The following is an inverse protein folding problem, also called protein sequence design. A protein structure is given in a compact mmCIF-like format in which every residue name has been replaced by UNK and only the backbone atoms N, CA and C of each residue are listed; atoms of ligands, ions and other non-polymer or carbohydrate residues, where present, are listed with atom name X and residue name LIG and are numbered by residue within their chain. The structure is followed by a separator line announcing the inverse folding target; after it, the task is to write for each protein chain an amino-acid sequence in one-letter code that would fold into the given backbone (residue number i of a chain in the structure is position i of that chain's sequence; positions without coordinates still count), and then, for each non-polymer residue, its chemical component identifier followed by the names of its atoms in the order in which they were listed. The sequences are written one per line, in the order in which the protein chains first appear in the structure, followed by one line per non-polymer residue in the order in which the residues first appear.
data_IF_194046122035
#
_entry.id   IF_194046122035
#
_cell.length_a   1.000
_cell.length_b   1.000
_cell.length_c   1.000
_cell.angle_alpha   90.00
_cell.angle_beta   90.00
_cell.angle_gamma   90.00
#
_symmetry.space_group_name_H-M   'P 1'
#
loop_
_entity.id
_entity.type
_entity.pdbx_description
1 polymer ?
#
# COMPACT_ATOMS: atom_id res chain seq x y z
N UNK A 1 10.32 16.78 19.47
CA UNK A 1 9.57 17.89 19.40
C UNK A 1 8.96 18.13 17.56
N UNK A 2 8.38 17.95 17.55
CA UNK A 2 8.28 18.54 15.71
C UNK A 2 8.37 20.31 15.68
N UNK A 3 8.85 20.52 14.42
CA UNK A 3 8.89 21.66 13.73
C UNK A 3 7.84 22.61 14.08
N UNK A 4 7.87 23.92 14.90
CA UNK A 4 7.05 24.48 15.15
C UNK A 4 6.19 25.32 13.53
N UNK A 5 6.96 25.24 12.88
CA UNK A 5 6.62 26.20 11.83
C UNK A 5 6.83 25.79 10.36
N UNK A 6 6.31 25.86 9.26
CA UNK A 6 6.56 25.39 7.92
C UNK A 6 7.77 26.48 7.72
N UNK A 7 8.95 25.77 7.20
CA UNK A 7 10.22 26.63 6.47
C UNK A 7 9.86 27.05 5.19
N UNK A 8 10.46 27.64 4.37
CA UNK A 8 10.36 28.23 2.69
C UNK A 8 10.74 27.22 2.06
N UNK A 9 12.30 26.53 2.79
CA UNK A 9 12.84 25.48 1.65
C UNK A 9 12.01 24.08 2.15
N UNK A 10 10.93 23.92 2.44
CA UNK A 10 9.79 22.51 2.57
C UNK A 10 8.92 23.02 1.47
N UNK A 11 8.82 24.94 1.43
CA UNK A 11 8.29 24.50 0.05
C UNK A 11 8.39 24.75 -1.15
N UNK A 12 9.84 25.23 -1.38
CA UNK A 12 11.00 24.96 -2.38
C UNK A 12 11.09 23.34 -2.50
N UNK A 13 11.35 22.71 -1.98
CA UNK A 13 11.34 21.25 -2.09
C UNK A 13 9.69 20.78 -2.40
N UNK A 14 9.07 20.94 -2.17
CA UNK A 14 7.39 20.69 -1.85
C UNK A 14 6.92 20.86 -3.31
N UNK A 15 7.47 21.71 -4.09
CA UNK A 15 6.82 23.01 -5.35
C UNK A 15 8.17 21.77 -6.73
N UNK A 16 9.23 21.73 -6.02
CA UNK A 16 10.04 21.23 -7.10
C UNK A 16 9.75 19.73 -6.97
N UNK A 17 9.21 18.77 -6.18
CA UNK A 17 8.82 17.87 -6.17
C UNK A 17 7.45 17.60 -6.57
N UNK A 18 6.95 18.17 -7.50
CA UNK A 18 5.91 18.01 -7.91
C UNK A 18 6.18 17.86 -9.22
N UNK A 19 5.71 17.04 -10.36
CA UNK A 19 6.17 16.52 -11.68
C UNK A 19 5.36 17.58 -12.64
N UNK A 20 6.21 17.75 -13.63
CA UNK A 20 5.33 18.71 -14.61
C UNK A 20 4.43 17.46 -15.71
N UNK A 21 4.18 18.39 -16.44
CA UNK A 21 3.09 17.36 -17.72
C UNK A 21 2.02 17.18 -16.73
N UNK A 22 1.09 17.24 -15.89
CA UNK A 22 -0.09 16.75 -14.97
C UNK A 22 -1.24 18.03 -15.24
N UNK A 23 -2.16 17.07 -15.51
CA UNK A 23 -2.97 17.62 -15.66
C UNK A 23 -3.71 18.72 -14.40
N UNK A 24 -3.75 19.51 -14.33
CA UNK A 24 -4.12 20.83 -13.36
C UNK A 24 -5.66 20.50 -12.49
N UNK A 25 -5.28 20.43 -11.73
CA UNK A 25 -6.84 20.40 -10.31
C UNK A 25 -8.02 21.24 -11.11
N UNK A 26 -8.76 21.55 -10.08
CA UNK A 26 -9.96 22.19 -10.11
C UNK A 26 -10.06 23.68 -10.26
N UNK A 27 -8.80 24.36 -10.14
CA UNK A 27 -8.21 25.63 -10.47
C UNK A 27 -7.48 25.76 -11.69
N UNK A 28 -7.51 24.80 -12.23
CA UNK A 28 -6.99 24.81 -14.07
C UNK A 28 -5.49 25.54 -13.82
N UNK A 29 -4.87 25.50 -12.72
CA UNK A 29 -3.29 26.29 -12.93
C UNK A 29 -2.20 24.96 -12.85
N UNK A 30 -1.49 24.83 -14.00
CA UNK A 30 -0.51 24.23 -13.76
C UNK A 30 0.66 24.47 -13.44
N UNK A 31 1.46 23.51 -12.85
CA UNK A 31 2.79 23.51 -12.35
C UNK A 31 3.60 24.21 -12.86
N UNK A 32 3.90 24.46 -14.55
CA UNK A 32 4.78 25.23 -14.99
C UNK A 32 4.86 26.55 -14.56
N UNK A 33 3.57 26.98 -14.22
CA UNK A 33 3.36 28.54 -13.58
C UNK A 33 4.29 28.87 -12.85
N UNK A 34 4.26 28.11 -11.70
CA UNK A 34 4.83 28.33 -10.20
C UNK A 34 6.87 28.34 -10.60
N UNK A 35 7.17 27.27 -11.62
CA UNK A 35 8.19 27.10 -12.15
C UNK A 35 9.02 28.46 -12.81
N UNK A 36 8.16 29.29 -13.32
CA UNK A 36 8.14 30.48 -14.66
C UNK A 36 8.71 31.46 -13.43
N UNK A 37 8.02 31.35 -12.70
CA UNK A 37 7.69 33.09 -11.77
C UNK A 37 8.73 32.89 -10.29
N UNK A 38 9.53 31.48 -10.52
CA UNK A 38 10.65 31.86 -9.51
C UNK A 38 10.53 31.67 -8.14
N UNK A 39 11.04 32.43 -7.52
CA UNK A 39 10.70 32.89 -5.68
C UNK A 39 9.53 33.39 -5.71
N UNK A 40 8.68 34.13 -6.30
CA UNK A 40 7.71 34.61 -5.32
C UNK A 40 6.18 34.26 -5.86
N UNK A 41 5.81 33.07 -5.97
CA UNK A 41 5.41 32.46 -5.59
C UNK A 41 5.79 31.36 -4.45
N UNK A 42 7.31 31.32 -4.01
CA UNK A 42 7.53 30.21 -3.08
C UNK A 42 6.91 31.23 -2.06
N UNK A 43 7.00 32.59 -1.90
CA UNK A 43 6.92 33.52 -0.73
C UNK A 43 5.21 33.55 -0.46
N UNK A 44 4.54 33.41 -1.51
CA UNK A 44 3.08 33.37 -1.44
C UNK A 44 2.68 32.30 -0.82
N UNK A 45 3.38 31.31 -0.97
CA UNK A 45 2.71 29.72 -0.82
C UNK A 45 2.93 29.34 0.83
N UNK A 46 4.31 29.85 1.26
CA UNK A 46 5.01 30.06 2.30
C UNK A 46 4.03 30.30 3.44
N UNK A 47 3.65 31.70 2.78
CA UNK A 47 2.57 32.47 3.82
C UNK A 47 1.30 31.59 3.82
N UNK A 48 0.85 31.15 3.06
CA UNK A 48 -0.68 30.80 2.99
C UNK A 48 -0.36 29.02 3.86
N UNK A 49 0.86 28.70 3.96
CA UNK A 49 1.26 27.03 4.45
C UNK A 49 1.17 27.60 5.65
N UNK A 50 1.74 28.64 6.03
CA UNK A 50 2.10 29.01 7.72
C UNK A 50 0.89 28.92 8.08
N UNK A 51 0.07 30.10 7.66
CA UNK A 51 -1.14 30.44 7.90
C UNK A 51 -1.92 28.82 8.37
N UNK A 52 -1.83 28.26 7.60
CA UNK A 52 -2.76 26.88 7.03
C UNK A 52 -2.36 25.91 8.71
N UNK A 53 -1.09 26.45 8.83
CA UNK A 53 -0.22 25.17 9.78
C UNK A 53 -0.73 25.96 11.13
N UNK A 54 -0.77 27.16 11.29
CA UNK A 54 -0.90 27.70 12.52
C UNK A 54 -2.27 27.82 13.12
N UNK A 55 -3.07 28.01 11.98
CA UNK A 55 -4.36 28.33 12.14
C UNK A 55 -5.21 26.98 12.28
N UNK A 56 -4.93 26.17 11.87
CA UNK A 56 -5.48 24.70 11.35
C UNK A 56 -6.60 24.84 10.21
N UNK A 57 -6.73 25.65 9.28
CA UNK A 57 -7.92 25.95 8.50
C UNK A 57 -7.38 26.18 7.51
N UNK A 58 -7.90 24.82 6.16
CA UNK A 58 -7.46 25.04 4.88
C UNK A 58 -8.40 25.86 3.98
N UNK A 59 -7.71 26.18 3.02
CA UNK A 59 -8.72 27.09 1.94
C UNK A 59 -9.56 26.28 1.00
N UNK A 60 -10.74 26.68 0.93
CA UNK A 60 -11.94 25.93 0.70
C UNK A 60 -11.47 25.25 -1.06
N UNK A 61 -10.90 26.19 -1.66
CA UNK A 61 -10.43 25.39 -3.24
C UNK A 61 -9.31 24.19 -3.19
N UNK A 62 -8.59 24.19 -2.12
CA UNK A 62 -7.70 23.06 -1.57
C UNK A 62 -8.39 22.00 -1.15
N UNK A 63 -9.63 21.78 -0.33
CA UNK A 63 -10.81 20.66 -0.37
C UNK A 63 -11.48 20.37 -1.41
N UNK A 64 -11.37 21.24 -2.59
CA UNK A 64 -11.88 20.84 -4.28
C UNK A 64 -11.22 19.23 -4.45
N UNK A 65 -12.09 18.40 -5.24
CA UNK A 65 -11.29 17.43 -5.97
C UNK A 65 -11.81 17.42 -7.29
N UNK A 66 -10.88 17.13 -8.38
CA UNK A 66 -12.02 16.56 -9.80
C UNK A 66 -11.67 14.99 -9.68
N UNK A 67 -13.03 14.35 -10.09
CA UNK A 67 -12.56 12.93 -10.39
C UNK A 67 -12.67 12.53 -11.60
N UNK A 68 -11.40 12.29 -11.90
CA UNK A 68 -11.72 11.18 -13.47
C UNK A 68 -12.02 9.19 -13.17
N UNK A 69 -13.17 9.23 -13.89
CA UNK A 69 -13.26 7.78 -13.69
C UNK A 69 -12.46 6.74 -14.97
N UNK A 70 -11.89 6.23 -14.03
CA UNK A 70 -11.08 5.05 -15.22
C UNK A 70 -11.48 3.92 -15.28
N UNK A 71 -12.26 3.44 -16.27
CA UNK A 71 -12.76 2.22 -16.71
C UNK A 71 -11.94 1.01 -16.35
N UNK A 72 -12.51 -0.31 -15.39
CA UNK A 72 -12.09 -1.22 -15.62
C UNK A 72 -12.19 -2.41 -16.35
N UNK A 73 -11.33 -3.16 -16.68
CA UNK A 73 -11.69 -4.05 -17.58
C UNK A 73 -13.40 -4.98 -17.52
N UNK A 74 -14.01 -4.57 -18.27
CA UNK A 74 -15.81 -5.18 -17.98
C UNK A 74 -16.61 -4.06 -18.90
N UNK A 75 -18.08 -3.92 -18.62
CA UNK A 75 -18.47 -2.77 -19.00
C UNK A 75 -18.07 -1.85 -18.70
N UNK A 76 -17.69 -0.54 -19.39
CA UNK A 76 -17.38 0.54 -18.94
C UNK A 76 -18.73 1.75 -18.55
N UNK A 77 -19.38 1.33 -18.66
CA UNK A 77 -20.93 2.02 -18.40
C UNK A 77 -21.29 1.83 -17.52
N UNK A 78 -21.02 1.02 -16.36
CA UNK A 78 -21.51 0.45 -14.91
C UNK A 78 -20.53 1.01 -13.81
N UNK A 79 -20.66 2.09 -13.08
CA UNK A 79 -19.75 2.80 -11.99
C UNK A 79 -19.37 2.02 -11.10
N UNK A 80 -19.81 0.68 -10.93
CA UNK A 80 -18.90 -0.41 -10.53
C UNK A 80 -17.64 -0.84 -10.98
N UNK A 81 -17.78 -0.86 -12.28
CA UNK A 81 -16.33 -1.49 -13.14
C UNK A 81 -15.55 0.06 -13.11
N UNK A 82 -15.73 1.25 -12.85
CA UNK A 82 -14.43 2.06 -12.49
C UNK A 82 -14.12 2.61 -11.30
N UNK A 83 -12.68 3.26 -11.73
CA UNK A 83 -11.81 3.61 -10.82
C UNK A 83 -11.80 5.02 -10.56
N UNK A 84 -11.90 5.89 -9.36
CA UNK A 84 -11.51 7.32 -9.75
C UNK A 84 -10.43 7.83 -9.54
N UNK A 85 -9.90 8.39 -9.88
CA UNK A 85 -8.46 9.27 -10.04
C UNK A 85 -9.05 10.59 -9.65
N UNK A 86 -8.25 11.26 -8.53
CA UNK A 86 -8.43 12.66 -7.73
C UNK A 86 -7.48 13.77 -8.73
N UNK A 87 -8.01 14.64 -9.21
CA UNK A 87 -7.36 15.64 -9.64
C UNK A 87 -7.32 16.96 -8.35
N UNK A 88 -6.60 17.30 -7.74
CA UNK A 88 -6.27 18.08 -6.84
C UNK A 88 -5.58 19.16 -7.18
N UNK A 89 -5.51 20.50 -7.03
CA UNK A 89 -4.82 21.43 -6.89
C UNK A 89 -3.22 21.44 -6.66
N UNK A 90 -2.73 21.87 -7.42
CA UNK A 90 -0.88 21.43 -7.47
C UNK A 90 -0.75 22.56 -6.40
N UNK A 91 -1.10 23.68 -5.87
CA UNK A 91 -1.02 24.24 -4.11
C UNK A 91 -1.10 23.66 -3.33
N UNK A 92 -1.85 22.96 -3.12
CA UNK A 92 -2.66 22.21 -2.24
C UNK A 92 -1.37 20.83 -2.06
N UNK A 93 -1.24 20.18 -3.48
CA UNK A 93 0.01 19.04 -3.03
C UNK A 93 1.06 19.79 -2.77
N UNK A 94 1.52 21.12 -2.77
CA UNK A 94 2.89 21.41 -1.93
C UNK A 94 2.82 21.29 -1.04
N UNK A 95 1.27 21.89 -0.05
CA UNK A 95 1.39 21.67 1.80
C UNK A 95 1.02 20.18 1.92
N UNK A 96 0.14 19.59 0.91
CA UNK A 96 -0.04 18.00 0.98
C UNK A 96 1.17 17.13 1.23
N UNK A 97 2.48 17.69 0.33
CA UNK A 97 3.83 16.92 0.24
C UNK A 97 4.85 17.16 1.90
N UNK A 98 4.69 18.65 1.97
CA UNK A 98 5.54 19.20 3.29
C UNK A 98 4.80 18.03 4.52
N UNK A 99 3.43 17.96 4.50
CA UNK A 99 2.40 17.22 5.42
C UNK A 99 2.92 15.58 6.05
N UNK A 100 2.98 14.85 4.40
CA UNK A 100 3.23 13.40 3.95
C UNK A 100 4.51 13.48 4.92
N UNK A 101 5.64 14.24 4.33
CA UNK A 101 7.11 14.05 5.18
C UNK A 101 7.10 14.15 6.96
N UNK A 102 6.62 15.08 7.22
CA UNK A 102 5.86 15.08 8.69
C UNK A 102 5.38 13.97 8.98
N UNK A 103 4.36 13.52 8.50
CA UNK A 103 3.53 12.14 9.06
C UNK A 103 4.77 11.19 9.05
N UNK A 104 5.28 10.70 7.85
CA UNK A 104 6.20 9.68 7.33
C UNK A 104 7.26 9.46 8.51
N UNK A 105 7.60 10.64 9.17
CA UNK A 105 8.04 9.71 10.96
C UNK A 105 7.41 8.96 11.95
N UNK A 106 6.15 9.61 11.99
CA UNK A 106 5.20 8.46 12.91
C UNK A 106 4.38 7.16 12.14
N UNK A 107 4.57 7.12 10.85
CA UNK A 107 4.35 5.99 9.72
C UNK A 107 5.47 5.09 9.74
N UNK A 108 6.79 5.28 9.70
CA UNK A 108 7.72 4.53 9.98
C UNK A 108 7.66 4.11 10.92
N UNK A 109 7.55 4.55 12.50
CA UNK A 109 7.52 4.18 13.73
C UNK A 109 6.30 3.20 13.72
N UNK A 110 5.37 3.30 13.02
CA UNK A 110 4.14 2.54 13.98
C UNK A 110 4.12 1.33 12.42
N UNK A 111 4.88 1.35 11.20
CA UNK A 111 4.29 0.27 10.70
C UNK A 111 5.48 -1.09 10.71
N UNK A 112 4.97 -2.46 10.61
CA UNK A 112 5.92 -3.05 10.56
C UNK A 112 6.58 -3.45 9.46
N UNK A 113 7.77 -4.49 9.56
CA UNK A 113 8.54 -4.50 8.02
C UNK A 113 8.06 -5.47 7.06
N UNK A 114 6.77 -6.12 7.44
CA UNK A 114 6.12 -6.97 6.31
C UNK A 114 5.53 -6.17 5.44
N UNK A 115 4.68 -4.44 6.26
CA UNK A 115 4.49 -3.79 4.93
C UNK A 115 5.23 -3.01 4.00
N UNK A 116 4.95 -3.85 2.69
CA UNK A 116 5.55 -2.90 1.47
C UNK A 116 5.09 -2.20 1.20
N UNK A 117 4.07 -1.56 1.35
CA UNK A 117 2.90 -1.00 0.07
C UNK A 117 3.39 0.79 0.52
N UNK A 118 3.52 1.15 -0.37
CA UNK A 118 4.11 2.55 -0.65
C UNK A 118 4.98 2.91 -0.03
N UNK A 119 6.37 2.10 0.41
CA UNK A 119 7.70 2.56 0.95
C UNK A 119 8.75 2.35 -0.03
N UNK A 120 9.59 3.13 0.74
CA UNK A 120 10.93 3.60 -0.08
C UNK A 120 11.90 2.29 -0.28
N UNK A 121 12.12 1.41 -1.15
CA UNK A 121 12.97 0.38 -1.53
C UNK A 121 12.54 -0.72 -1.57
N UNK A 122 11.01 -0.33 -1.26
CA UNK A 122 10.17 -1.53 -1.58
C UNK A 122 9.78 -1.84 -2.42
N UNK A 123 9.53 -2.85 -3.19
CA UNK A 123 8.11 -3.05 -4.27
C UNK A 123 7.52 -4.64 -4.35
N UNK A 124 6.66 -4.75 -5.14
CA UNK A 124 5.86 -5.89 -5.08
C UNK A 124 6.56 -7.12 -5.44
N UNK A 125 7.59 -7.05 -6.86
CA UNK A 125 8.87 -7.87 -6.50
C UNK A 125 9.44 -8.88 -5.35
N UNK A 126 9.91 -7.49 -4.50
CA UNK A 126 10.42 -8.49 -3.10
C UNK A 126 9.37 -9.37 -2.70
N UNK A 127 7.90 -8.94 -2.28
CA UNK A 127 7.20 -9.52 -1.69
C UNK A 127 6.43 -10.83 -2.67
N UNK A 128 6.87 -10.71 -4.38
CA UNK A 128 6.53 -11.82 -4.66
C UNK A 128 7.96 -13.12 -4.58
N UNK A 129 9.00 -12.17 -4.79
CA UNK A 129 10.27 -13.27 -4.11
C UNK A 129 10.24 -14.25 -2.61
N UNK A 130 9.73 -13.26 -1.88
CA UNK A 130 9.61 -13.95 -0.44
C UNK A 130 8.80 -15.31 -0.21
N UNK A 131 7.26 -14.84 -1.21
CA UNK A 131 6.40 -16.13 -1.23
C UNK A 131 6.80 -17.07 -1.68
N UNK A 132 7.40 -16.66 -3.07
CA UNK A 132 8.13 -18.04 -3.91
C UNK A 132 9.48 -18.76 -3.25
N UNK A 133 10.00 -17.91 -2.11
CA UNK A 133 11.25 -18.39 -1.10
C UNK A 133 10.50 -19.49 -0.36
N UNK A 134 9.13 -19.18 0.12
CA UNK A 134 8.45 -19.67 1.11
C UNK A 134 7.92 -20.73 0.75
N UNK A 135 7.39 -20.74 -0.63
CA UNK A 135 6.72 -22.26 -0.97
C UNK A 135 7.69 -23.13 -1.59
N UNK A 136 9.25 -22.63 -2.22
CA UNK A 136 10.04 -23.51 -2.14
C UNK A 136 10.90 -24.14 -1.18
N UNK A 137 10.79 -23.33 -0.05
CA UNK A 137 11.20 -24.28 1.56
C UNK A 137 10.32 -25.41 1.54
N UNK A 138 9.13 -24.28 1.38
CA UNK A 138 7.96 -25.73 2.25
C UNK A 138 7.70 -27.01 1.54
N UNK A 139 8.08 -27.19 -0.11
CA UNK A 139 7.97 -28.03 -0.53
C UNK A 139 9.41 -29.10 0.10
N UNK A 140 10.83 -27.99 -0.24
CA UNK A 140 11.82 -28.88 0.25
C UNK A 140 12.18 -29.67 1.83
N UNK A 141 11.11 -29.00 2.59
CA UNK A 141 10.70 -30.01 3.55
C UNK A 141 9.17 -30.39 4.68
N UNK A 142 8.52 -30.85 2.66
CA UNK A 142 7.42 -31.84 2.88
C UNK A 142 6.61 -31.05 3.61
N UNK A 143 6.26 -29.74 3.90
CA UNK A 143 5.29 -29.01 5.03
C UNK A 143 3.98 -28.34 4.29
N UNK A 144 3.03 -28.76 4.14
CA UNK A 144 1.72 -27.84 3.74
C UNK A 144 2.03 -26.41 4.44
N UNK A 145 1.51 -25.96 3.21
CA UNK A 145 1.22 -24.71 3.32
C UNK A 145 0.18 -23.91 2.99
N UNK A 146 -0.88 -23.17 3.50
CA UNK A 146 -1.77 -22.36 3.10
C UNK A 146 -1.88 -20.99 2.96
N UNK A 147 -2.30 -20.67 1.01
CA UNK A 147 -2.16 -19.17 0.68
C UNK A 147 -3.62 -18.52 1.33
N UNK A 148 -4.19 -17.51 1.76
CA UNK A 148 -5.23 -16.49 1.47
C UNK A 148 -4.46 -15.09 0.74
N UNK A 149 -4.96 -14.73 -0.37
CA UNK A 149 -5.07 -13.78 -1.34
C UNK A 149 -6.25 -12.90 -0.56
N UNK A 150 -5.80 -11.71 0.32
CA UNK A 150 -7.02 -11.18 0.02
C UNK A 150 -7.03 -9.77 -0.05
N UNK A 151 -8.28 -9.75 -1.19
CA UNK A 151 -8.90 -8.38 -1.45
C UNK A 151 -9.60 -7.84 -0.50
N UNK A 152 -10.02 -6.06 -0.17
CA UNK A 152 -11.02 -5.33 0.16
C UNK A 152 -11.81 -4.91 -0.95
N UNK A 153 -13.10 -4.51 -0.53
CA UNK A 153 -14.20 -4.34 -1.68
C UNK A 153 -13.58 -2.39 -1.16
N UNK A 154 -13.55 -2.31 -2.78
CA UNK A 154 -12.97 -1.01 -2.40
C UNK A 154 -12.74 0.04 -1.28
N UNK A 155 -11.61 -0.47 -0.49
CA UNK A 155 -10.57 -0.38 0.50
C UNK A 155 -10.73 1.41 0.60
N UNK A 156 -10.05 1.91 -0.02
CA UNK A 156 -10.30 3.40 0.01
C UNK A 156 -10.90 4.62 0.25
N UNK A 157 -12.15 3.83 -0.53
CA UNK A 157 -13.65 4.49 -0.53
C UNK A 157 -14.18 3.88 0.82
N UNK A 158 -13.66 3.21 1.65
CA UNK A 158 -15.01 2.45 2.33
C UNK A 158 -14.00 3.13 3.92
N UNK A 159 -13.42 3.95 3.74
CA UNK A 159 -11.98 4.21 4.77
C UNK A 159 -13.50 5.21 5.66
N UNK A 160 -13.43 5.35 6.86
CA UNK A 160 -14.79 6.15 7.91
C UNK A 160 -13.60 7.24 8.36
N UNK A 161 -13.92 8.23 8.24
CA UNK A 161 -12.70 9.60 9.00
C UNK A 161 -13.31 9.85 9.91
N UNK A 162 -14.72 9.72 11.28
CA UNK A 162 -14.44 9.59 12.54
C UNK A 162 -13.87 8.16 13.21
N UNK A 163 -13.77 7.17 12.67
CA UNK A 163 -12.48 5.99 13.11
C UNK A 163 -11.25 6.10 12.60
N UNK A 164 -11.01 6.95 11.68
CA UNK A 164 -9.60 6.91 11.27
C UNK A 164 -8.80 8.25 12.24
N UNK A 165 -9.69 9.55 12.61
CA UNK A 165 -8.81 9.73 13.41
C UNK A 165 -8.84 9.36 15.03
N UNK A 166 -9.40 8.48 15.33
CA UNK A 166 -9.36 7.70 16.70
C UNK A 166 -7.94 7.27 16.13
N UNK A 167 -8.23 6.48 15.69
CA UNK A 167 -7.12 5.30 14.79
C UNK A 167 -5.35 6.21 14.87
N UNK A 168 -5.76 7.23 14.40
CA UNK A 168 -4.36 7.98 14.55
C UNK A 168 -4.26 8.56 15.91
N UNK A 169 -4.89 8.79 16.83
CA UNK A 169 -5.07 9.28 17.84
C UNK A 169 -4.61 8.27 18.99
N UNK A 170 -4.82 7.01 18.51
CA UNK A 170 -4.39 5.72 19.66
C UNK A 170 -2.93 5.21 19.39
N UNK A 171 -2.75 5.51 17.79
CA UNK A 171 -1.50 5.38 17.44
C UNK A 171 -0.11 6.58 17.86
N UNK A 172 -0.90 7.43 18.94
CA UNK A 172 0.25 8.75 19.49
C UNK A 172 0.48 9.36 18.29
N UNK A 173 -0.51 9.72 17.38
CA UNK A 173 -0.10 10.63 16.43
C UNK A 173 -0.39 12.15 17.37
N UNK A 174 -0.11 13.13 17.08
CA UNK A 174 0.30 14.43 17.42
C UNK A 174 -1.61 15.02 17.55
N UNK A 175 -1.77 15.43 18.33
CA UNK A 175 -3.15 16.35 18.23
C UNK A 175 -3.04 17.06 16.69
N UNK A 176 -2.06 18.14 16.53
CA UNK A 176 -2.00 19.06 15.45
C UNK A 176 -1.98 18.64 14.82
N UNK A 177 -1.22 17.68 14.32
CA UNK A 177 -1.48 16.81 12.76
C UNK A 177 -2.77 16.14 12.70
N UNK A 178 -3.22 15.93 13.48
CA UNK A 178 -4.67 14.49 13.40
C UNK A 178 -6.01 15.85 13.40
N UNK A 179 -5.66 16.85 13.60
CA UNK A 179 -6.51 18.24 13.68
C UNK A 179 -6.47 18.97 12.55
N UNK A 180 -5.28 19.21 11.76
CA UNK A 180 -4.73 19.51 10.68
C UNK A 180 -5.84 18.40 9.65
N UNK A 181 -5.73 17.54 9.65
CA UNK A 181 -5.95 16.08 8.68
C UNK A 181 -7.58 16.13 9.03
N UNK A 182 -7.83 16.13 9.74
CA UNK A 182 -9.63 16.57 10.75
C UNK A 182 -10.21 17.51 9.09
N UNK A 183 -9.44 18.31 9.88
CA UNK A 183 -10.28 19.78 9.00
C UNK A 183 -10.21 19.63 7.76
N UNK A 184 -8.71 18.87 6.89
CA UNK A 184 -8.76 18.69 5.34
C UNK A 184 -10.02 18.14 5.08
N UNK A 185 -10.38 17.22 5.41
CA UNK A 185 -11.30 16.24 5.52
C UNK A 185 -12.68 17.01 5.48
N UNK A 186 -12.83 17.30 6.74
CA UNK A 186 -14.35 18.08 6.97
C UNK A 186 -14.52 19.00 5.67
N UNK A 187 -15.89 18.90 5.10
CA UNK A 187 -16.30 19.79 4.35
C UNK A 187 -16.10 19.51 2.75
N UNK A 188 -14.84 18.53 2.41
CA UNK A 188 -14.39 18.19 1.02
C UNK A 188 -15.64 17.74 -0.18
N UNK A 189 -14.95 18.84 -0.83
CA UNK A 189 -16.30 18.47 -2.16
C UNK A 189 -15.34 17.85 -3.35
N UNK A 190 -16.74 17.41 -4.34
CA UNK A 190 -15.62 16.62 -5.63
C UNK A 190 -16.88 17.01 -6.71
N UNK A 191 -16.08 16.89 -7.90
CA UNK A 191 -17.14 16.66 -9.27
C UNK A 191 -16.65 15.54 -9.95
N UNK A 192 -16.87 15.26 -10.56
CA UNK A 192 -17.23 13.93 -11.43
C UNK A 192 -16.80 14.65 -12.89
N UNK A 193 -15.58 14.80 -13.66
CA UNK A 193 -15.45 15.07 -15.09
C UNK A 193 -15.34 13.61 -16.22
N UNK A 194 -16.20 13.36 -16.53
CA UNK A 194 -16.02 13.01 -18.34
C UNK A 194 -15.89 13.19 -19.29
N UNK A 195 -16.10 12.91 -20.34
CA UNK A 195 -15.90 13.34 -22.09
C UNK A 195 -17.36 13.85 -22.30
N UNK A 196 -18.40 14.01 -21.42
CA UNK A 196 -19.77 14.71 -21.52
C UNK A 196 -19.86 15.68 -20.47
N UNK A 197 -18.73 16.34 -20.03
CA UNK A 197 -18.81 16.96 -18.86
C UNK A 197 -18.87 16.99 -17.84
N UNK A 198 -19.10 18.28 -16.41
CA UNK A 198 -18.73 17.58 -15.33
C UNK A 198 -20.12 17.59 -14.30
N UNK A 199 -20.19 16.72 -13.44
CA UNK A 199 -21.26 17.10 -12.67
C UNK A 199 -21.39 18.16 -11.47
N UNK A 200 -22.51 18.65 -10.68
CA UNK A 200 -22.23 19.72 -9.84
C UNK A 200 -21.57 18.87 -8.95
N UNK A 201 -20.97 19.73 -7.97
CA UNK A 201 -19.89 19.30 -6.69
C UNK A 201 -20.74 18.76 -5.52
N UNK A 202 -20.57 17.66 -5.11
CA UNK A 202 -21.02 17.08 -3.77
C UNK A 202 -20.05 16.86 -2.99
N UNK A 203 -20.65 16.42 -1.76
CA UNK A 203 -19.82 16.15 -0.34
C UNK A 203 -18.99 14.99 -0.29
N UNK A 204 -18.01 14.71 0.43
CA UNK A 204 -17.38 13.65 0.27
C UNK A 204 -17.39 13.47 1.60
N UNK A 205 -18.31 11.92 2.25
CA UNK A 205 -18.66 11.84 3.55
C UNK A 205 -17.52 10.66 3.96
N UNK A 206 -16.92 9.78 3.44
CA UNK A 206 -15.87 9.18 3.59
C UNK A 206 -15.23 8.48 2.93
N UNK A 207 -13.85 7.91 3.05
CA UNK A 207 -12.81 7.38 1.80
C UNK A 207 -11.50 8.45 1.92
N UNK A 208 -10.52 7.74 1.34
CA UNK A 208 -9.44 8.33 1.36
C UNK A 208 -9.18 8.56 -0.34
N UNK A 209 -8.93 9.55 -0.86
CA UNK A 209 -9.00 10.04 -2.09
C UNK A 209 -7.82 9.14 -2.58
N UNK A 210 -8.18 8.50 -3.97
CA UNK A 210 -6.82 7.63 -4.88
C UNK A 210 -6.30 8.77 -5.65
N UNK A 211 -5.38 9.41 -5.95
CA UNK A 211 -4.64 10.46 -6.29
C UNK A 211 -3.83 11.19 -5.26
N UNK A 212 -4.32 11.44 -4.37
CA UNK A 212 -4.05 12.11 -3.09
C UNK A 212 -2.70 11.88 -2.77
N UNK A 213 -1.70 12.32 -2.31
CA UNK A 213 0.14 12.22 -1.70
C UNK A 213 -0.78 11.65 -0.10
N UNK A 214 -1.87 12.17 0.64
CA UNK A 214 -1.72 11.27 2.18
C UNK A 214 -2.47 10.06 1.97
N UNK A 215 -3.44 9.93 0.73
CA UNK A 215 -3.94 8.48 0.99
C UNK A 215 -3.43 7.20 0.98
N UNK A 216 -1.86 6.97 0.63
CA UNK A 216 -1.51 5.52 0.94
C UNK A 216 -1.02 5.95 2.44
N UNK A 217 -0.86 6.90 3.05
CA UNK A 217 0.03 7.09 4.61
C UNK A 217 -0.85 6.45 5.21
N UNK A 218 -2.55 7.28 4.99
CA UNK A 218 -3.62 7.20 5.70
C UNK A 218 -4.12 5.80 5.88
N UNK A 219 -4.13 5.19 4.68
CA UNK A 219 -4.45 3.85 4.27
C UNK A 219 -3.87 2.66 5.36
N UNK A 220 -2.42 2.74 4.82
CA UNK A 220 -1.67 2.23 5.54
C UNK A 220 -1.64 1.81 7.70
N UNK A 221 -2.04 3.12 8.01
CA UNK A 221 -2.24 2.99 9.24
C UNK A 221 -3.67 2.50 9.70
N UNK A 222 -4.45 2.67 8.95
CA UNK A 222 -5.92 2.22 9.06
C UNK A 222 -5.60 0.92 9.20
N UNK A 223 -5.01 0.07 8.03
CA UNK A 223 -4.93 -1.15 7.74
C UNK A 223 -4.20 -1.76 8.73
N UNK A 224 -2.88 -1.22 8.99
CA UNK A 224 -2.48 -1.70 10.07
C UNK A 224 -2.98 -2.11 11.80
N UNK A 225 -3.84 -0.85 11.96
CA UNK A 225 -4.86 -0.94 13.22
C UNK A 225 -5.63 -1.82 13.16
N UNK A 226 -6.01 -2.66 11.93
CA UNK A 226 -6.99 -4.04 12.15
C UNK A 226 -6.01 -5.07 12.07
N UNK A 227 -4.93 -4.77 11.64
CA UNK A 227 -4.18 -6.25 11.83
C UNK A 227 -3.26 -6.72 13.15
N UNK A 228 -3.08 -5.03 13.79
CA UNK A 228 -2.98 -5.20 15.65
C UNK A 228 -3.91 -5.95 16.45
N UNK A 229 -5.21 -5.23 15.81
CA UNK A 229 -6.43 -6.01 16.76
C UNK A 229 -6.86 -7.04 16.66
N UNK A 230 -6.95 -7.69 15.70
CA UNK A 230 -6.75 -8.75 15.07
C UNK A 230 -5.59 -10.19 15.91
N UNK A 231 -4.86 -9.38 16.69
CA UNK A 231 -3.85 -10.36 17.01
C UNK A 231 -2.45 -10.95 16.46
N UNK A 232 -2.41 -10.18 15.17
CA UNK A 232 -1.76 -11.32 14.44
C UNK A 232 0.02 -11.19 14.62
N UNK A 233 0.46 -10.45 15.30
CA UNK A 233 2.10 -10.82 16.13
C UNK A 233 1.93 -11.59 17.11
N UNK A 234 0.87 -11.93 17.93
CA UNK A 234 0.76 -12.94 19.07
C UNK A 234 0.19 -14.10 18.46
N UNK A 235 -0.28 -14.41 17.19
CA UNK A 235 -0.74 -15.57 16.99
C UNK A 235 0.57 -16.52 16.54
N UNK A 236 1.02 -17.55 17.00
CA UNK A 236 2.13 -18.71 16.32
C UNK A 236 1.33 -19.39 15.34
N UNK A 237 0.57 -18.93 14.26
CA UNK A 237 -0.01 -19.66 13.16
C UNK A 237 0.92 -19.58 11.99
N UNK A 238 1.74 -18.68 11.95
CA UNK A 238 2.38 -18.74 10.60
C UNK A 238 3.65 -19.84 10.56
N UNK A 239 4.32 -19.33 9.45
CA UNK A 239 5.65 -20.09 9.13
C UNK A 239 6.84 -20.00 9.68
N UNK A 240 7.43 -20.53 10.96
CA UNK A 240 8.68 -20.53 11.55
C UNK A 240 10.02 -20.77 10.53
N UNK A 241 10.54 -19.37 10.19
CA UNK A 241 11.74 -19.16 9.40
C UNK A 241 12.65 -18.28 10.19
N UNK A 242 13.57 -18.68 10.83
CA UNK A 242 14.80 -17.97 11.49
C UNK A 242 14.19 -17.59 12.96
N UNK A 243 13.69 -18.43 13.88
CA UNK A 243 12.71 -18.17 15.02
C UNK A 243 11.91 -16.81 14.63
N UNK A 244 11.54 -16.53 14.02
CA UNK A 244 10.29 -15.19 13.31
C UNK A 244 9.20 -16.34 12.98
N UNK A 245 7.99 -16.04 13.33
CA UNK A 245 6.71 -16.37 12.94
C UNK A 245 6.30 -15.43 12.04
N UNK A 246 6.33 -16.13 10.83
CA UNK A 246 5.28 -14.94 9.49
C UNK A 246 4.33 -15.79 8.79
N UNK A 247 3.18 -14.72 9.22
CA UNK A 247 1.94 -15.21 9.07
C UNK A 247 1.18 -14.39 7.99
N UNK A 248 1.80 -13.26 7.68
CA UNK A 248 1.29 -12.67 6.38
C UNK A 248 2.50 -12.10 5.68
N UNK A 249 1.93 -11.19 4.39
CA UNK A 249 2.65 -9.94 3.78
C UNK A 249 1.65 -9.27 3.20
N UNK A 250 2.30 -7.68 3.52
CA UNK A 250 0.86 -6.82 2.87
C UNK A 250 1.97 -5.72 1.76
N UNK A 251 1.05 -5.51 0.93
CA UNK A 251 1.41 -4.50 -0.40
C UNK A 251 0.30 -2.87 -0.24
N UNK A 252 -0.16 -2.38 0.63
CA UNK A 252 -1.20 -1.63 0.70
C UNK A 252 -2.49 -2.31 1.31
N UNK A 253 -3.07 -2.54 0.04
CA UNK A 253 -4.46 -3.41 0.24
C UNK A 253 -4.42 -4.76 0.09
N UNK A 254 -3.59 -5.20 -0.29
CA UNK A 254 -2.97 -6.34 -1.30
C UNK A 254 -2.39 -7.03 0.17
N UNK A 255 -3.37 -7.99 0.82
CA UNK A 255 -2.59 -9.15 1.81
C UNK A 255 -2.22 -10.69 1.59
N UNK A 256 -1.61 -11.09 2.09
CA UNK A 256 -1.39 -12.86 2.00
C UNK A 256 -0.93 -13.02 2.93
N UNK A 257 -2.05 -14.05 3.30
CA UNK A 257 -2.20 -14.70 4.97
C UNK A 257 -1.14 -16.16 4.19
N UNK A 258 -0.38 -16.65 5.31
CA UNK A 258 0.59 -17.84 5.42
C UNK A 258 0.59 -18.56 6.61
N UNK A 259 -0.12 -19.91 6.40
CA UNK A 259 -0.14 -20.68 7.83
C UNK A 259 0.21 -22.02 7.16
N UNK A 260 0.56 -22.93 8.39
CA UNK A 260 0.61 -24.14 8.41
C UNK A 260 -0.86 -25.65 8.32
N UNK A 261 -1.60 -24.99 9.05
CA UNK A 261 -2.85 -25.45 8.85
C UNK A 261 -4.11 -24.68 8.26
N UNK A 262 -4.99 -25.16 8.03
CA UNK A 262 -6.76 -25.30 7.39
C UNK A 262 -7.30 -24.18 8.86
N UNK A 263 -7.21 -24.72 9.73
CA UNK A 263 -8.01 -24.26 10.63
C UNK A 263 -7.57 -23.12 11.64
N UNK A 264 -6.18 -23.12 11.43
CA UNK A 264 -5.52 -21.87 11.96
C UNK A 264 -5.58 -20.43 10.94
N UNK A 265 -5.96 -21.13 8.98
CA UNK A 265 -6.16 -20.05 8.59
C UNK A 265 -8.06 -19.43 9.02
N UNK A 266 -8.55 -20.46 8.88
CA UNK A 266 -10.08 -19.95 9.01
C UNK A 266 -10.00 -18.55 10.48
N UNK A 267 -9.16 -19.66 11.61
CA UNK A 267 -9.27 -18.60 12.62
C UNK A 267 -8.38 -17.62 12.50
N UNK A 268 -8.08 -16.82 11.61
CA UNK A 268 -7.31 -15.81 11.55
C UNK A 268 -8.10 -14.63 10.69
N UNK A 269 -8.12 -15.72 9.70
CA UNK A 269 -9.40 -14.70 8.19
C UNK A 269 -10.56 -14.13 9.23
N UNK A 270 -11.35 -15.31 10.13
CA UNK A 270 -12.28 -14.70 10.89
C UNK A 270 -12.23 -13.25 11.59
N UNK A 271 -11.17 -13.24 12.52
CA UNK A 271 -10.57 -12.14 13.64
C UNK A 271 -10.50 -10.94 12.62
N UNK A 272 -9.45 -11.10 11.47
CA UNK A 272 -9.33 -10.13 10.67
C UNK A 272 -10.48 -9.46 9.81
N UNK A 273 -11.84 -10.30 9.75
CA UNK A 273 -12.96 -9.72 9.07
C UNK A 273 -13.84 -9.09 10.18
N UNK A 274 -14.03 -10.00 11.07
CA UNK A 274 -14.50 -8.77 12.28
C UNK A 274 -13.98 -7.77 12.62
N UNK A 275 -12.48 -7.52 12.94
CA UNK A 275 -11.53 -6.30 13.00
C UNK A 275 -12.07 -5.37 12.20
N UNK A 276 -12.02 -5.77 10.53
CA UNK A 276 -12.26 -4.98 9.23
C UNK A 276 -13.80 -4.28 9.18
N UNK A 277 -14.80 -5.16 9.82
CA UNK A 277 -16.18 -4.71 9.57
C UNK A 277 -16.58 -3.47 10.78
N UNK A 278 -15.29 -3.94 12.19
CA UNK A 278 -15.82 -2.92 13.32
C UNK A 278 -15.00 -1.89 12.99
N UNK A 279 -14.00 -1.54 11.56
CA UNK A 279 -13.56 -0.05 11.37
C UNK A 279 -14.65 0.03 10.00
N UNK A 280 -15.36 -1.03 9.47
CA UNK A 280 -15.88 -0.15 7.51
C UNK A 280 -15.99 -0.75 6.68
N UNK A 281 -14.32 -1.80 6.64
CA UNK A 281 -14.20 -2.92 5.57
C UNK A 281 -14.66 -4.29 5.51
N UNK A 282 -14.84 -4.23 4.01
CA UNK A 282 -15.12 -5.68 4.00
C UNK A 282 -14.30 -6.54 3.11
N UNK A 283 -14.42 -7.69 3.15
CA UNK A 283 -14.02 -8.56 1.99
C UNK A 283 -14.26 -8.07 1.08
N UNK A 284 -13.55 -8.48 -0.56
CA UNK A 284 -14.18 -8.72 -1.47
C UNK A 284 -14.29 -9.99 -1.81
N UNK A 285 -14.72 -11.32 -1.41
CA UNK A 285 -14.99 -12.80 -1.46
C UNK A 285 -14.99 -13.22 -2.68
N UNK A 286 -14.84 -12.70 -4.25
CA UNK A 286 -14.97 -12.79 -5.34
C UNK A 286 -13.69 -13.10 -5.74
N UNK A 287 -13.20 -12.07 -5.11
CA UNK A 287 -11.58 -11.83 -5.29
C UNK A 287 -10.38 -12.45 -4.53
N UNK A 288 -11.30 -12.62 -3.21
CA UNK A 288 -9.97 -13.35 -1.91
C UNK A 288 -10.21 -14.89 -2.54
N UNK A 289 -8.67 -15.45 -2.80
CA UNK A 289 -8.45 -16.80 -3.42
C UNK A 289 -7.99 -17.23 -1.95
N UNK A 290 -7.93 -18.90 -1.94
CA UNK A 290 -7.14 -19.38 -1.06
C UNK A 290 -6.39 -20.10 -2.31
N UNK A 291 -5.00 -20.44 -1.94
CA UNK A 291 -4.28 -21.13 -2.62
C UNK A 291 -3.69 -22.52 -1.84
N UNK A 292 -3.82 -23.65 -2.17
CA UNK A 292 -3.65 -24.98 -1.65
C UNK A 292 -3.48 -26.15 -2.73
N UNK A 293 -2.15 -27.05 -1.84
CA UNK A 293 -2.33 -28.47 -2.77
C UNK A 293 -3.26 -29.32 -3.53
N UNK A 294 -4.73 -28.90 -3.05
CA UNK A 294 -5.81 -29.63 -3.57
C UNK A 294 -7.45 -28.52 -3.60
N UNK A 295 -8.03 -29.26 -4.43
CA UNK A 295 -9.60 -28.74 -4.61
C UNK A 295 -10.00 -29.13 -3.31
N UNK A 296 -10.46 -27.96 -2.25
CA UNK A 296 -11.23 -27.84 -1.40
C UNK A 296 -12.30 -26.87 -1.18
N UNK A 297 -13.40 -27.18 -0.80
CA UNK A 297 -14.79 -25.83 -0.88
C UNK A 297 -14.26 -24.90 0.99
N UNK A 298 -14.01 -23.94 0.50
CA UNK A 298 -13.71 -22.91 1.90
C UNK A 298 -14.84 -22.46 2.18
N UNK A 299 -15.49 -22.89 3.42
CA UNK A 299 -17.09 -22.00 4.11
C UNK A 299 -16.68 -21.09 5.05
N UNK A 300 -16.79 -19.64 4.74
CA UNK A 300 -16.06 -18.52 5.84
C UNK A 300 -17.99 -17.78 6.37
N UNK A 301 -18.56 -17.99 7.27
CA UNK A 301 -19.87 -18.00 7.61
C UNK A 301 -20.78 -18.51 7.03
N UNK A 302 -21.56 -17.74 5.85
CA UNK A 302 -22.06 -18.62 4.60
C UNK A 302 -21.75 -17.73 2.98
N UNK A 303 -20.92 -17.61 2.90
CA UNK A 303 -19.80 -17.41 1.98
C UNK A 303 -18.86 -18.57 1.73
N UNK A 304 -18.71 -18.66 0.05
CA UNK A 304 -17.63 -19.41 0.13
C UNK A 304 -16.77 -19.06 -0.81
N UNK A 305 -15.50 -19.02 -0.42
CA UNK A 305 -14.29 -18.80 -0.50
C UNK A 305 -13.70 -19.80 -1.96
N UNK A 306 -13.48 -19.06 -3.01
CA UNK A 306 -13.03 -19.86 -4.49
C UNK A 306 -11.29 -20.94 -3.70
N UNK A 307 -11.07 -21.67 -4.05
CA UNK A 307 -9.64 -22.41 -3.94
C UNK A 307 -8.69 -22.41 -5.08
N UNK A 308 -7.95 -22.06 -5.59
CA UNK A 308 -6.86 -22.45 -6.51
C UNK A 308 -5.70 -22.95 -6.63
N UNK A 309 -5.01 -23.01 -7.74
CA UNK A 309 -3.95 -23.91 -7.85
C UNK A 309 -2.89 -22.57 -7.90
N UNK A 310 -3.62 -21.54 -8.65
CA UNK A 310 -2.48 -20.59 -9.04
C UNK A 310 -3.13 -19.32 -8.76
N UNK A 311 -2.78 -18.40 -8.76
CA UNK A 311 -3.05 -16.53 -8.52
C UNK A 311 -2.27 -15.90 -8.80
N UNK A 312 -2.58 -14.63 -9.71
CA UNK A 312 -2.10 -13.44 -10.00
C UNK A 312 -1.51 -12.62 -8.82
N UNK A 313 -0.37 -12.88 -8.22
CA UNK A 313 -0.23 -11.57 -7.01
C UNK A 313 0.39 -10.80 -7.69
N UNK A 314 0.04 -9.03 -7.96
CA UNK A 314 0.67 -8.04 -7.88
C UNK A 314 1.24 -7.91 -9.43
N UNK A 315 0.54 -9.01 -10.04
CA UNK A 315 1.12 -9.10 -11.68
C UNK A 315 1.62 -10.53 -12.14
N UNK A 316 2.57 -11.02 -11.65
CA UNK A 316 2.98 -12.32 -11.39
C UNK A 316 2.57 -13.49 -11.46
N UNK A 317 2.30 -14.33 -11.90
CA UNK A 317 1.87 -15.98 -11.55
C UNK A 317 2.06 -16.72 -10.06
N UNK A 318 1.76 -16.79 -9.04
CA UNK A 318 2.19 -18.10 -8.65
C UNK A 318 1.46 -19.23 -8.64
N UNK A 319 2.26 -20.55 -8.57
CA UNK A 319 1.58 -21.42 -8.68
C UNK A 319 1.96 -22.48 -7.17
N UNK A 320 1.16 -22.79 -6.81
CA UNK A 320 1.49 -23.93 -6.11
C UNK A 320 2.55 -24.83 -5.87
N UNK A 321 2.83 -25.09 -7.56
CA UNK A 321 3.68 -26.09 -7.86
C UNK A 321 5.09 -25.22 -7.82
N UNK A 322 4.79 -24.16 -8.23
CA UNK A 322 6.19 -23.26 -8.42
C UNK A 322 7.41 -23.93 -9.25
N UNK A 323 6.10 -24.36 -10.79
CA UNK A 323 7.05 -24.88 -11.79
C UNK A 323 7.43 -23.46 -12.64
N UNK A 324 8.24 -23.42 -12.07
CA UNK A 324 9.15 -21.67 -12.95
C UNK A 324 9.77 -21.95 -14.10
N UNK A 325 9.08 -22.83 -14.85
CA UNK A 325 9.23 -23.15 -16.47
C UNK A 325 9.41 -22.29 -17.61
N UNK A 326 8.38 -20.92 -17.35
CA UNK A 326 8.47 -19.82 -17.81
C UNK A 326 8.57 -18.59 -17.06
N UNK A 327 9.62 -17.66 -17.46
CA UNK A 327 10.13 -16.95 -17.07
C UNK A 327 11.25 -16.09 -15.59
N UNK A 328 12.14 -16.75 -15.35
CA UNK A 328 13.16 -15.98 -14.07
C UNK A 328 14.00 -15.15 -15.61
N UNK A 329 13.22 -13.58 -15.94
CA UNK A 329 14.52 -12.74 -16.41
C UNK A 329 15.34 -12.35 -15.21
N UNK A 330 16.65 -12.24 -16.36
CA UNK A 330 17.67 -11.22 -15.23
C UNK A 330 17.19 -10.54 -14.33
N UNK A 331 15.88 -9.49 -14.59
CA UNK A 331 15.23 -8.69 -13.42
C UNK A 331 15.37 -9.58 -12.13
N UNK A 332 15.11 -10.42 -12.05
CA UNK A 332 14.61 -10.83 -11.02
C UNK A 332 15.45 -11.46 -10.07
N UNK A 333 16.80 -11.61 -10.38
CA UNK A 333 18.19 -11.94 -9.52
C UNK A 333 18.67 -10.62 -8.89
N UNK A 334 18.13 -9.61 -8.97
CA UNK A 334 18.44 -8.06 -9.11
C UNK A 334 16.94 -8.03 -7.77
N UNK A 335 16.39 -8.28 -8.44
CA UNK A 335 15.11 -7.74 -6.91
C UNK A 335 15.33 -8.65 -5.53
N UNK A 336 15.99 -10.00 -5.83
CA UNK A 336 16.51 -11.31 -4.89
C UNK A 336 18.10 -10.20 -4.34
N UNK A 337 18.92 -9.81 -5.18
CA UNK A 337 19.72 -9.00 -4.16
C UNK A 337 19.68 -7.73 -3.67
N UNK A 338 18.36 -7.07 -3.86
CA UNK A 338 17.56 -5.79 -3.31
C UNK A 338 17.27 -5.90 -2.35
N UNK A 339 16.55 -6.93 -1.93
CA UNK A 339 15.95 -7.66 -1.08
C UNK A 339 17.15 -8.22 0.54
N UNK A 340 18.33 -8.06 -0.06
CA UNK A 340 19.38 -8.56 0.84
C UNK A 340 19.41 -6.83 1.86
N UNK A 341 19.02 -5.87 1.60
CA UNK A 341 19.21 -5.28 2.86
C UNK A 341 17.55 -5.33 3.93
N UNK A 342 16.34 -5.88 3.24
CA UNK A 342 15.83 -6.55 4.82
C UNK A 342 16.22 -7.34 5.06
N UNK A 343 16.55 -8.42 4.36
CA UNK A 343 17.25 -9.77 5.02
C UNK A 343 18.93 -9.31 5.89
N UNK A 344 19.77 -8.59 5.23
CA UNK A 344 20.47 -8.21 6.39
C UNK A 344 20.30 -6.84 7.15
N UNK A 345 19.46 -5.83 7.02
CA UNK A 345 18.61 -5.11 8.52
C UNK A 345 17.94 -5.80 9.12
N UNK A 346 17.36 -6.81 8.90
CA UNK A 346 16.57 -7.84 10.10
C UNK A 346 17.26 -9.10 10.96
N UNK A 347 18.81 -8.63 10.78
CA UNK A 347 19.30 -9.88 11.57
C UNK A 347 19.52 -11.49 11.25
N UNK A 348 18.95 -11.44 9.44
CA UNK A 348 19.67 -13.04 9.09
C UNK A 348 20.66 -13.35 8.65
N UNK A 349 21.47 -14.11 10.01
CA UNK A 349 22.56 -15.18 9.65
C UNK A 349 23.04 -15.15 8.10
N UNK A 350 24.34 -14.84 8.00
CA UNK A 350 24.87 -15.01 7.02
C UNK A 350 25.10 -16.90 6.87
N UNK A 351 24.63 -17.53 7.65
CA UNK A 351 24.76 -18.55 7.66
C UNK A 351 23.72 -19.36 6.66
N UNK A 352 22.19 -18.86 6.79
CA UNK A 352 21.02 -19.19 6.20
C UNK A 352 21.35 -18.85 4.08
N UNK A 353 22.12 -17.55 4.59
CA UNK A 353 22.35 -16.95 3.10
C UNK A 353 23.81 -18.02 1.99
N UNK A 354 24.64 -18.65 3.20
CA UNK A 354 25.44 -19.96 2.74
C UNK A 354 24.77 -20.90 2.06
N UNK A 355 23.82 -21.22 3.03
CA UNK A 355 23.45 -22.56 2.62
C UNK A 355 22.17 -22.52 1.18
N UNK A 356 21.89 -21.33 1.22
CA UNK A 356 20.89 -21.06 0.31
C UNK A 356 21.99 -20.86 -1.26
N UNK A 357 23.29 -20.51 -0.97
CA UNK A 357 24.33 -20.65 -2.02
C UNK A 357 24.91 -21.77 -2.56
N UNK A 358 25.26 -22.86 -1.54
CA UNK A 358 25.69 -23.66 -1.71
C UNK A 358 24.71 -24.78 -2.13
N UNK A 359 23.52 -25.01 -2.03
CA UNK A 359 22.52 -25.67 -2.52
C UNK A 359 22.08 -25.75 -3.92
N UNK A 360 22.14 -24.22 -4.26
CA UNK A 360 22.07 -23.74 -5.72
C UNK A 360 23.72 -23.86 -6.47
N UNK A 361 24.90 -23.82 -6.06
CA UNK A 361 26.26 -23.84 -6.57
C UNK A 361 26.11 -24.23 -8.10
N UNK A 362 25.58 -25.27 -8.29
CA UNK A 362 25.21 -25.51 -9.89
C UNK A 362 24.69 -24.73 -10.71
N UNK A 363 23.65 -24.02 -10.22
CA UNK A 363 22.74 -22.96 -11.40
C UNK A 363 23.41 -21.13 -11.20
N UNK A 364 23.93 -21.19 -9.97
CA UNK A 364 24.79 -20.09 -9.89
C UNK A 364 26.07 -20.01 -11.17
N UNK A 365 27.06 -21.33 -10.86
CA UNK A 365 28.12 -21.48 -11.76
C UNK A 365 27.56 -21.21 -13.20
N UNK A 366 27.01 -22.15 -13.84
CA UNK A 366 26.11 -21.94 -15.15
C UNK A 366 25.44 -20.83 -15.76
N UNK A 367 25.43 -19.89 -14.47
CA UNK A 367 25.00 -18.33 -15.08
C UNK A 367 26.18 -17.51 -15.33
N UNK A 368 27.42 -17.88 -14.76
CA UNK A 368 28.68 -17.46 -14.66
C UNK A 368 29.41 -18.13 -15.59
N UNK A 369 29.23 -19.04 -15.80
CA UNK A 369 29.92 -19.73 -17.24
C UNK A 369 29.38 -19.37 -18.78
N UNK A 370 28.41 -19.04 -18.79
CA UNK A 370 27.77 -18.67 -19.89
C UNK A 370 27.80 -16.92 -20.47
N UNK A 371 28.09 -16.00 -19.46
CA UNK A 371 28.82 -15.18 -19.63
C UNK A 371 29.80 -14.66 -19.98
N UNK A 372 31.24 -15.96 -19.60
CA UNK A 372 32.22 -16.28 -20.25
C UNK A 372 32.44 -16.18 -22.02
N UNK A 373 31.43 -16.79 -22.71
CA UNK A 373 31.25 -17.32 -23.51
C UNK A 373 30.43 -16.36 -24.26
N UNK A 374 30.04 -14.91 -24.09
CA UNK A 374 29.52 -14.02 -24.88
C UNK A 374 30.22 -12.58 -24.56
N UNK A 375 31.66 -12.89 -24.61
CA UNK A 375 32.76 -11.72 -24.70
C UNK A 375 33.70 -12.06 -25.90
#
# INVERSE_FOLDING_TARGET
MGKIHILECEVKWGLGSITTNKASGGNGIPVELFQILKNDPVKVLHSICQQIWKTQQWPQDWKRSVFIPIPKKGNSKECSNCCTSALISHTSNVMLKIFQARLQQYVNCELPDIQAGFRKSRGTRDQIANIRCIIKKARAFQKNIYFCFLDYAKAFDCVDHNKLWKILQDMGMPVHLTCLLTNLYAGQKATVRTGHGTTDWFQIGKGVCKGCILSPCLFKLYAEYIMRNAGLDEVEAGINIARRNINNFRYADDITFMVESKEKLKSLLMKVKEESENVGLKFNIQKTKIMESGITSWQMDAETLETVIDFICMGPKITADDDCSHTVQHSDLLGILRSRNWLLQSKFSVAAFVEYVESNKSKVLRITLSRKRKK
#
